data_IF_265168867378
#
_entry.id   IF_265168867378
#
_cell.length_a   1.000
_cell.length_b   1.000
_cell.length_c   1.000
_cell.angle_alpha   90.00
_cell.angle_beta   90.00
_cell.angle_gamma   90.00
#
_symmetry.space_group_name_H-M   'P 1'
#
loop_
_entity.id
_entity.type
_entity.pdbx_description
1 polymer ?
#
# COMPACT_ATOMS: atom_id res chain seq x y z
N UNK A 1 -25.21 -9.51 -1.80
CA UNK A 1 -25.82 -8.10 -2.05
C UNK A 1 -24.43 -7.44 -3.20
N UNK A 2 -24.89 -6.92 -4.25
CA UNK A 2 -24.38 -6.72 -4.88
C UNK A 2 -23.10 -5.70 -4.40
N UNK A 3 -22.17 -5.16 -4.77
CA UNK A 3 -21.19 -3.57 -4.59
C UNK A 3 -22.21 -2.49 -5.24
N UNK A 4 -22.40 -1.89 -4.69
CA UNK A 4 -23.11 -0.48 -5.06
C UNK A 4 -21.57 0.37 -5.50
N UNK A 5 -21.22 -0.24 -6.37
CA UNK A 5 -19.83 0.82 -6.40
C UNK A 5 -20.27 2.05 -6.84
N UNK A 6 -19.35 3.39 -6.35
CA UNK A 6 -19.47 4.75 -6.66
C UNK A 6 -19.68 5.09 -8.40
N UNK A 7 -20.55 5.83 -8.85
CA UNK A 7 -20.80 6.13 -10.66
C UNK A 7 -19.33 6.30 -10.88
N UNK A 8 -18.51 6.98 -10.65
CA UNK A 8 -17.24 7.08 -11.36
C UNK A 8 -16.26 5.69 -11.65
N UNK A 9 -16.54 5.06 -10.51
CA UNK A 9 -15.82 3.42 -10.52
C UNK A 9 -16.69 2.53 -11.81
N UNK A 10 -17.72 2.65 -11.76
CA UNK A 10 -18.65 1.85 -12.81
C UNK A 10 -18.43 2.38 -14.05
N UNK A 11 -18.09 4.03 -14.48
CA UNK A 11 -18.10 3.94 -15.50
C UNK A 11 -16.83 3.92 -15.96
N UNK A 12 -15.50 4.08 -15.31
CA UNK A 12 -13.94 3.62 -15.46
C UNK A 12 -13.84 2.22 -15.80
N UNK A 13 -15.00 1.69 -15.45
CA UNK A 13 -14.90 0.07 -15.60
C UNK A 13 -15.40 -0.35 -16.73
N UNK A 14 -16.24 0.23 -17.51
CA UNK A 14 -17.43 0.24 -18.72
C UNK A 14 -16.67 1.01 -19.60
N UNK A 15 -15.65 1.41 -19.65
CA UNK A 15 -15.29 2.10 -20.75
C UNK A 15 -14.27 1.49 -21.66
N UNK A 16 -14.34 1.68 -23.15
CA UNK A 16 -13.98 0.46 -24.38
C UNK A 16 -12.98 1.48 -24.89
N UNK A 17 -12.07 0.49 -25.70
CA UNK A 17 -11.13 1.33 -26.83
C UNK A 17 -12.56 1.48 -28.46
N UNK A 18 -12.49 2.93 -28.88
CA UNK A 18 -13.41 2.49 -30.47
C UNK A 18 -13.24 1.62 -31.39
N UNK A 19 -14.13 0.70 -32.17
CA UNK A 19 -13.97 -0.25 -32.66
C UNK A 19 -12.94 -0.08 -33.89
N UNK A 20 -12.82 1.41 -34.47
CA UNK A 20 -11.54 1.51 -35.66
C UNK A 20 -10.65 2.05 -35.11
N UNK A 21 -10.05 2.10 -33.91
CA UNK A 21 -8.69 2.62 -33.04
C UNK A 21 -7.46 1.86 -33.87
N UNK A 22 -5.93 2.82 -34.31
CA UNK A 22 -5.08 1.61 -34.61
C UNK A 22 -4.28 1.19 -33.45
N UNK A 23 -3.48 0.37 -33.69
CA UNK A 23 -2.77 0.25 -32.96
C UNK A 23 -2.43 1.17 -32.05
N UNK A 24 -1.47 1.82 -32.05
CA UNK A 24 -0.65 3.11 -31.33
C UNK A 24 -2.07 3.67 -30.72
N UNK A 25 -2.87 4.11 -31.15
CA UNK A 25 -4.17 4.70 -30.38
C UNK A 25 -4.41 3.83 -29.45
N UNK A 26 -4.68 2.89 -29.59
CA UNK A 26 -5.30 1.63 -28.68
C UNK A 26 -4.25 1.17 -27.24
N UNK A 27 -2.63 1.37 -27.55
CA UNK A 27 -1.65 1.50 -26.94
C UNK A 27 -1.76 2.92 -25.55
N UNK A 28 -1.77 4.26 -26.74
CA UNK A 28 -2.38 4.94 -25.69
C UNK A 28 -3.72 5.40 -25.11
N UNK A 29 -4.37 4.36 -25.14
CA UNK A 29 -6.01 4.72 -24.23
C UNK A 29 -5.84 3.58 -23.88
N UNK A 30 -5.54 2.41 -23.71
CA UNK A 30 -4.91 1.54 -22.76
C UNK A 30 -3.88 2.14 -21.33
N UNK A 31 -2.73 2.45 -21.40
CA UNK A 31 -1.30 3.45 -20.82
C UNK A 31 -2.42 4.45 -20.34
N UNK A 32 -3.06 5.35 -20.72
CA UNK A 32 -4.28 6.29 -20.37
C UNK A 32 -5.28 5.86 -19.19
N UNK A 33 -5.89 4.84 -19.71
CA UNK A 33 -7.03 4.47 -18.60
C UNK A 33 -6.09 3.30 -17.80
N UNK A 34 -4.75 2.71 -17.84
CA UNK A 34 -3.57 2.23 -16.84
C UNK A 34 -3.68 3.13 -15.77
N UNK A 35 -3.40 4.15 -16.38
CA UNK A 35 -2.92 5.61 -15.41
C UNK A 35 -4.00 6.14 -14.79
N UNK A 36 -4.99 6.23 -14.94
CA UNK A 36 -6.03 6.85 -13.97
C UNK A 36 -6.95 5.84 -13.17
N UNK A 37 -6.90 4.02 -13.67
CA UNK A 37 -7.42 3.43 -12.35
C UNK A 37 -6.30 3.33 -11.58
N UNK A 38 -4.44 3.18 -11.96
CA UNK A 38 -4.18 3.73 -10.52
C UNK A 38 -4.46 5.44 -9.62
N UNK A 39 -3.76 5.89 -10.09
CA UNK A 39 -4.77 7.60 -9.79
C UNK A 39 -5.66 7.16 -9.05
N UNK A 40 -6.54 6.64 -9.10
CA UNK A 40 -7.57 6.28 -8.23
C UNK A 40 -7.45 5.12 -7.33
N UNK A 41 -7.04 4.05 -7.78
CA UNK A 41 -6.37 3.53 -6.31
C UNK A 41 -5.79 4.11 -5.60
N UNK A 42 -4.73 4.92 -5.96
CA UNK A 42 -3.87 5.45 -5.15
C UNK A 42 -4.67 7.25 -4.33
N UNK A 43 -5.82 6.96 -4.36
CA UNK A 43 -6.78 7.94 -3.99
C UNK A 43 -6.04 8.44 -2.68
N UNK A 44 -6.44 7.65 -1.61
CA UNK A 44 -6.51 7.63 -0.19
C UNK A 44 -4.73 8.62 -0.08
N UNK A 45 -3.77 7.66 -0.74
CA UNK A 45 -2.47 7.99 -0.78
C UNK A 45 -1.72 9.88 -0.96
N UNK A 46 -2.99 9.97 -2.41
CA UNK A 46 -2.65 11.46 -3.07
C UNK A 46 -3.18 12.59 -2.02
N UNK A 47 -4.42 12.15 -1.22
CA UNK A 47 -4.94 13.29 -0.33
C UNK A 47 -3.90 13.05 0.81
N UNK A 48 -3.83 12.05 0.85
CA UNK A 48 -2.86 12.25 2.50
C UNK A 48 -1.27 12.72 2.46
N UNK A 49 -0.65 12.93 0.98
CA UNK A 49 0.43 13.30 0.57
C UNK A 49 0.01 15.22 0.37
N UNK A 50 -1.41 15.46 -0.40
CA UNK A 50 -2.16 16.60 -0.47
C UNK A 50 -1.53 17.24 1.20
N UNK A 51 -2.22 16.76 1.96
CA UNK A 51 -2.26 16.97 3.47
C UNK A 51 -1.20 17.39 3.88
N UNK A 52 -0.30 17.00 3.75
CA UNK A 52 1.18 16.76 4.15
C UNK A 52 1.89 17.97 3.56
N UNK A 53 1.40 18.26 2.26
CA UNK A 53 2.15 19.18 1.63
C UNK A 53 1.40 20.62 1.82
N UNK A 54 -0.10 20.58 2.67
CA UNK A 54 -0.56 21.90 2.83
C UNK A 54 -0.30 22.02 4.30
N UNK A 55 -0.18 21.30 4.94
CA UNK A 55 -0.01 21.51 6.49
C UNK A 55 1.56 21.73 6.75
N UNK A 56 1.24 23.02 7.63
CA UNK A 56 3.02 23.88 7.84
C UNK A 56 3.28 22.89 8.92
N UNK A 57 4.80 22.51 8.92
CA UNK A 57 5.65 22.00 9.81
C UNK A 57 5.46 22.54 11.40
N UNK A 58 5.31 23.88 11.60
CA UNK A 58 4.72 24.35 13.01
C UNK A 58 3.10 23.58 13.73
N UNK A 59 2.45 23.19 12.45
CA UNK A 59 1.03 22.83 13.10
C UNK A 59 0.23 24.54 12.28
N UNK A 60 -1.11 24.27 13.02
CA UNK A 60 -2.32 25.35 12.57
C UNK A 60 -3.10 25.31 14.21
N UNK A 61 -3.05 26.72 14.44
CA UNK A 61 -3.89 27.09 15.67
C UNK A 61 -3.50 26.63 16.69
N UNK A 62 -2.16 26.19 16.95
CA UNK A 62 -2.00 25.76 18.22
C UNK A 62 -1.65 23.92 17.98
N UNK A 63 -2.84 23.62 17.36
CA UNK A 63 -2.73 22.10 16.62
C UNK A 63 -1.14 21.51 16.32
N UNK A 64 -0.82 20.56 16.74
CA UNK A 64 0.90 19.86 15.67
C UNK A 64 0.39 19.27 14.30
N UNK A 65 1.35 19.61 13.43
CA UNK A 65 1.32 19.04 12.32
C UNK A 65 0.73 17.48 12.50
N UNK A 66 1.74 16.18 12.89
CA UNK A 66 0.79 15.00 13.44
C UNK A 66 -0.51 15.12 14.17
N UNK A 67 -0.95 15.80 15.16
CA UNK A 67 -2.53 15.66 15.38
C UNK A 67 -3.18 16.02 13.74
N UNK A 68 -2.95 17.12 13.10
CA UNK A 68 -3.55 17.68 11.86
C UNK A 68 -3.64 16.77 11.07
N UNK A 69 -2.34 16.09 10.44
CA UNK A 69 -2.19 14.70 9.81
C UNK A 69 -3.29 13.74 9.76
N UNK A 70 -3.81 13.41 11.26
CA UNK A 70 -4.35 12.32 12.00
C UNK A 70 -5.88 12.34 11.50
N UNK A 71 -5.51 13.62 12.00
CA UNK A 71 -7.31 14.31 11.51
C UNK A 71 -7.64 14.18 10.52
N UNK A 72 -7.01 14.45 9.04
CA UNK A 72 -7.08 14.60 7.91
C UNK A 72 -7.14 13.10 7.08
N UNK A 73 -6.25 12.49 7.74
CA UNK A 73 -6.21 10.96 7.42
C UNK A 73 -7.48 10.06 7.98
N UNK A 74 -8.16 10.31 9.25
CA UNK A 74 -9.28 9.84 9.69
C UNK A 74 -10.47 10.35 8.95
N UNK A 75 -10.42 11.75 8.36
CA UNK A 75 -11.69 12.35 7.57
C UNK A 75 -11.83 11.78 5.85
N UNK A 76 -10.15 11.55 5.41
CA UNK A 76 -9.91 11.08 4.02
C UNK A 76 -10.86 9.64 3.93
N UNK A 77 -10.36 8.84 5.29
CA UNK A 77 -10.94 7.90 5.03
C UNK A 77 -12.54 7.38 5.24
N UNK A 78 -13.29 8.47 6.32
CA UNK A 78 -14.82 8.12 6.52
C UNK A 78 -14.97 9.02 5.08
N UNK A 79 -15.01 9.54 4.16
CA UNK A 79 -15.24 10.34 2.65
C UNK A 79 -15.21 9.49 2.01
N UNK A 80 -14.30 8.51 1.64
CA UNK A 80 -13.85 7.47 1.00
C UNK A 80 -15.27 6.23 1.22
N UNK A 81 -15.71 5.78 2.57
CA UNK A 81 -16.20 4.94 2.68
C UNK A 81 -17.71 6.02 2.22
N UNK A 82 -18.07 6.93 3.51
CA UNK A 82 -19.33 7.46 2.91
C UNK A 82 -19.72 7.76 0.96
N UNK A 83 -18.43 8.63 0.35
CA UNK A 83 -18.91 8.25 -0.89
C UNK A 83 -18.52 7.04 -1.94
N UNK A 84 -18.80 6.41 -1.15
CA UNK A 84 -18.73 4.84 -1.80
C UNK A 84 -17.20 4.19 -2.44
N UNK A 85 -16.36 4.83 -2.04
CA UNK A 85 -15.22 4.45 -2.84
C UNK A 85 -14.19 3.38 -2.32
N UNK A 86 -14.79 2.95 -0.94
CA UNK A 86 -14.46 1.90 -0.03
C UNK A 86 -15.52 1.75 0.30
N UNK A 87 -15.63 -0.02 0.63
CA UNK A 87 -16.95 -0.18 1.32
C UNK A 87 -16.53 -0.78 2.59
N UNK A 88 -17.34 -0.59 3.89
CA UNK A 88 -17.27 -1.37 5.28
C UNK A 88 -16.02 -2.44 5.38
N UNK A 89 -16.08 -3.67 4.57
CA UNK A 89 -15.34 -4.66 4.55
C UNK A 89 -13.83 -4.37 4.48
N UNK A 90 -13.76 -3.44 3.22
CA UNK A 90 -12.33 -3.13 2.78
C UNK A 90 -11.77 -2.06 3.79
N UNK A 91 -12.83 -1.45 4.66
CA UNK A 91 -12.49 -0.78 5.72
C UNK A 91 -11.57 -1.24 7.16
N UNK A 92 -12.29 -1.98 6.87
CA UNK A 92 -11.84 -2.90 8.40
C UNK A 92 -10.62 -4.01 7.86
N UNK A 93 -10.75 -4.38 6.58
CA UNK A 93 -8.88 -4.87 6.38
C UNK A 93 -8.22 -3.76 6.20
N UNK A 94 -8.53 -2.82 5.71
CA UNK A 94 -7.51 -1.21 6.12
C UNK A 94 -6.95 -1.04 7.40
N UNK A 95 -8.17 -1.54 8.34
CA UNK A 95 -8.11 -1.01 9.89
C UNK A 95 -6.93 -1.99 10.12
N UNK A 96 -6.97 -3.42 9.54
CA UNK A 96 -5.95 -4.32 9.97
C UNK A 96 -4.38 -3.95 9.91
N UNK A 97 -4.15 -3.25 8.17
CA UNK A 97 -3.10 -2.86 8.12
C UNK A 97 -2.38 -1.96 8.86
N UNK A 98 -3.12 -1.23 9.23
CA UNK A 98 -2.84 -0.10 10.02
C UNK A 98 -2.38 -0.48 11.44
N UNK A 99 -3.11 -1.42 12.30
CA UNK A 99 -2.67 -2.02 13.51
C UNK A 99 -1.17 -2.80 12.87
N UNK A 100 -1.02 -3.55 11.97
CA UNK A 100 0.15 -4.25 12.17
C UNK A 100 1.42 -3.45 11.90
N UNK A 101 1.06 -2.04 11.06
CA UNK A 101 1.87 -1.08 10.58
C UNK A 101 2.75 -0.61 11.54
N UNK A 102 1.60 0.03 12.61
CA UNK A 102 1.53 1.12 14.18
C UNK A 102 2.68 -0.46 14.63
N UNK A 103 1.78 -1.33 14.80
CA UNK A 103 2.97 -2.06 15.80
C UNK A 103 4.35 -1.96 15.27
N UNK A 104 4.85 -2.12 14.09
CA UNK A 104 6.34 -2.54 13.36
C UNK A 104 6.97 -0.75 13.93
N UNK A 105 6.29 0.10 13.63
CA UNK A 105 6.34 1.14 13.69
C UNK A 105 6.68 2.01 15.47
N UNK A 106 6.16 1.07 16.14
CA UNK A 106 6.28 0.91 17.75
C UNK A 106 7.39 0.77 18.28
N UNK A 107 8.08 -0.72 17.13
CA UNK A 107 9.10 -1.55 17.94
C UNK A 107 10.70 -0.72 16.87
N UNK A 108 10.33 -0.60 15.65
CA UNK A 108 11.49 -0.02 14.41
C UNK A 108 12.04 1.42 15.30
N UNK A 109 10.79 2.25 15.82
CA UNK A 109 11.07 3.06 16.61
C UNK A 109 11.64 3.34 18.41
N UNK A 110 11.71 2.55 18.93
CA UNK A 110 11.69 2.18 20.30
C UNK A 110 13.17 2.25 20.80
N UNK A 111 13.72 2.60 21.86
CA UNK A 111 14.39 3.37 22.27
C UNK A 111 16.24 2.53 22.30
N UNK A 112 15.68 1.16 22.15
CA UNK A 112 16.55 -0.17 21.95
C UNK A 112 17.20 -0.22 20.57
N UNK A 113 16.24 0.11 19.44
CA UNK A 113 16.21 -0.19 18.14
C UNK A 113 16.51 0.88 17.27
N UNK A 114 15.72 2.31 17.14
CA UNK A 114 16.05 3.56 16.86
C UNK A 114 16.06 3.78 15.28
N UNK A 115 15.54 2.77 14.50
CA UNK A 115 15.70 2.96 13.20
C UNK A 115 15.39 4.03 12.35
N UNK A 116 14.59 5.00 12.91
CA UNK A 116 14.18 6.14 12.37
C UNK A 116 13.41 6.78 13.73
N UNK A 117 12.54 8.12 13.57
CA UNK A 117 12.50 9.19 14.57
C UNK A 117 10.93 9.63 14.24
N UNK A 118 10.48 10.54 15.26
CA UNK A 118 9.33 10.93 14.87
C UNK A 118 9.89 12.30 15.74
N UNK A 119 10.48 13.18 15.06
CA UNK A 119 10.98 14.60 16.02
C UNK A 119 9.55 15.21 16.51
N UNK A 120 8.89 15.56 15.71
CA UNK A 120 7.70 17.04 15.89
C UNK A 120 6.63 16.66 17.41
N UNK A 121 6.57 16.95 18.00
CA UNK A 121 5.56 17.11 19.38
C UNK A 121 4.47 16.72 18.88
N UNK A 122 3.09 15.78 19.35
CA UNK A 122 1.94 16.03 19.19
C UNK A 122 1.24 15.07 20.41
N UNK A 123 0.02 15.27 20.29
CA UNK A 123 -0.86 14.24 21.69
C UNK A 123 -1.69 13.07 20.94
N UNK A 124 -1.37 13.04 19.68
CA UNK A 124 -1.91 11.32 19.17
C UNK A 124 -0.33 10.62 18.87
N UNK A 125 0.66 10.72 19.80
CA UNK A 125 1.79 9.80 19.97
C UNK A 125 1.26 8.89 21.25
N UNK A 126 1.94 7.79 20.53
CA UNK A 126 1.58 6.58 21.58
C UNK A 126 3.06 5.93 21.36
N UNK A 127 3.64 5.59 22.39
CA UNK A 127 5.11 5.17 22.59
C UNK A 127 6.25 5.75 21.83
N UNK A 128 5.80 7.33 21.55
CA UNK A 128 6.34 8.12 20.44
C UNK A 128 6.49 7.99 19.36
N UNK A 129 5.39 7.28 18.82
CA UNK A 129 4.77 7.11 17.29
C UNK A 129 3.30 7.72 16.87
N UNK A 130 3.64 8.38 15.88
CA UNK A 130 2.26 9.41 15.98
C UNK A 130 0.98 8.30 15.22
N UNK A 131 0.12 8.57 15.86
CA UNK A 131 -1.36 7.64 15.47
C UNK A 131 -1.41 7.56 13.60
N UNK A 132 -1.41 8.65 13.11
CA UNK A 132 -1.12 8.69 11.59
C UNK A 132 0.07 7.93 10.86
N UNK A 133 1.05 7.36 11.18
CA UNK A 133 2.23 6.28 11.02
C UNK A 133 1.39 5.29 10.57
N UNK A 134 0.62 4.30 10.85
CA UNK A 134 -0.79 3.53 10.76
C UNK A 134 -0.87 3.47 9.42
N UNK A 135 -0.91 4.62 9.21
CA UNK A 135 -2.38 4.76 7.97
C UNK A 135 -1.32 4.98 6.66
N UNK A 136 0.36 5.10 7.16
CA UNK A 136 1.05 4.56 5.39
C UNK A 136 0.94 3.31 5.31
N UNK A 137 0.68 2.46 6.29
CA UNK A 137 0.61 1.00 5.64
C UNK A 137 -0.67 0.76 5.42
N UNK A 138 -1.48 1.34 5.97
CA UNK A 138 -2.99 1.33 5.80
C UNK A 138 -3.03 1.36 4.49
N UNK A 139 -2.32 2.59 3.83
CA UNK A 139 -2.68 3.32 2.47
C UNK A 139 -2.18 2.68 1.50
N UNK A 140 -0.85 1.30 1.68
CA UNK A 140 -0.61 0.07 0.74
C UNK A 140 -1.92 -0.78 0.82
N UNK A 141 -2.70 -1.30 1.81
CA UNK A 141 -3.50 -2.06 1.86
C UNK A 141 -4.75 -1.98 0.90
N UNK A 142 -5.49 -0.54 1.23
CA UNK A 142 -6.25 0.41 0.48
C UNK A 142 -5.93 0.36 -1.15
N UNK A 143 -4.72 0.50 -1.58
CA UNK A 143 -4.13 0.61 -2.71
C UNK A 143 -4.71 -0.77 -3.72
N UNK A 144 -3.85 -1.58 -3.17
CA UNK A 144 -4.29 -3.39 -3.55
C UNK A 144 -5.77 -3.68 -3.63
N UNK A 145 -6.28 -3.51 -2.61
CA UNK A 145 -7.98 -3.40 -2.40
C UNK A 145 -8.12 -3.17 -3.84
N UNK A 146 -8.77 -1.69 -3.83
CA UNK A 146 -8.98 -0.87 -5.04
C UNK A 146 -8.51 -1.22 -6.56
N UNK A 147 -7.13 -1.18 -6.26
CA UNK A 147 -6.46 -1.74 -7.71
C UNK A 147 -6.83 -3.21 -8.35
N UNK A 148 -7.66 -4.02 -7.11
CA UNK A 148 -7.66 -5.08 -7.13
C UNK A 148 -8.90 -5.67 -7.70
N UNK A 149 -9.79 -4.58 -7.46
CA UNK A 149 -11.66 -4.44 -8.50
C UNK A 149 -10.80 -3.51 -9.24
N UNK A 150 -10.71 -2.19 -9.77
CA UNK A 150 -10.93 -1.22 -10.70
C UNK A 150 -10.20 -2.44 -11.62
N UNK A 151 -9.16 -2.41 -11.75
CA UNK A 151 -8.76 -3.40 -13.09
C UNK A 151 -9.05 -4.66 -13.12
N UNK A 152 -9.82 -5.88 -12.01
CA UNK A 152 -10.53 -6.94 -12.52
C UNK A 152 -9.83 -8.07 -12.01
N UNK A 153 -8.37 -8.12 -11.09
CA UNK A 153 -7.54 -8.71 -10.91
C UNK A 153 -7.85 -10.17 -10.47
N UNK A 154 -7.57 -11.06 -11.64
CA UNK A 154 -7.70 -12.30 -11.78
C UNK A 154 -5.88 -12.94 -11.83
N UNK A 155 -5.48 -13.68 -10.68
CA UNK A 155 -4.30 -14.75 -10.31
C UNK A 155 -4.25 -16.04 -10.91
N UNK A 156 -3.28 -16.26 -11.76
CA UNK A 156 -3.14 -17.88 -12.11
C UNK A 156 -1.94 -18.41 -11.54
N UNK A 157 -1.65 -19.21 -11.02
CA UNK A 157 -0.74 -20.25 -10.76
C UNK A 157 -0.55 -19.87 -8.90
N UNK A 158 -1.24 -19.45 -8.48
CA UNK A 158 -0.89 -18.98 -6.94
C UNK A 158 -0.34 -19.94 -6.44
N UNK A 159 0.39 -19.67 -5.45
CA UNK A 159 1.26 -20.59 -4.74
C UNK A 159 0.01 -21.49 -3.46
N UNK A 160 0.61 -22.26 -2.76
CA UNK A 160 -0.57 -23.05 -2.19
C UNK A 160 -0.97 -21.47 -0.79
N UNK A 161 -2.31 -21.30 -0.29
CA UNK A 161 -2.12 -20.03 0.70
C UNK A 161 -1.69 -20.57 1.57
N UNK A 162 -0.85 -21.77 2.53
CA UNK A 162 -0.56 -21.65 3.88
C UNK A 162 1.10 -21.42 3.71
N UNK A 163 1.41 -21.44 2.59
CA UNK A 163 2.95 -21.63 1.83
C UNK A 163 3.01 -19.71 1.38
N UNK A 164 1.96 -19.10 0.94
CA UNK A 164 1.97 -17.96 0.86
C UNK A 164 1.83 -16.81 2.34
N UNK A 165 1.45 -17.50 3.06
CA UNK A 165 1.44 -17.45 4.52
C UNK A 165 2.44 -17.06 5.28
N UNK A 166 2.96 -18.50 5.23
CA UNK A 166 4.30 -18.71 5.95
C UNK A 166 5.61 -17.64 5.80
N UNK A 167 5.26 -17.43 3.98
CA UNK A 167 6.54 -16.56 3.74
C UNK A 167 6.29 -15.12 3.89
N UNK A 168 5.25 -14.96 4.37
CA UNK A 168 4.58 -13.36 4.56
C UNK A 168 5.29 -13.01 6.23
N UNK A 169 4.54 -14.19 7.05
CA UNK A 169 4.74 -14.30 8.23
C UNK A 169 6.46 -14.35 8.28
N UNK A 170 7.41 -15.24 7.83
CA UNK A 170 8.64 -14.63 8.35
C UNK A 170 9.02 -13.51 7.81
N UNK A 171 8.62 -12.82 6.70
CA UNK A 171 8.97 -11.46 5.99
C UNK A 171 8.84 -11.02 7.14
N UNK A 172 7.07 -10.98 7.76
CA UNK A 172 7.26 -9.86 8.80
C UNK A 172 7.74 -10.07 10.51
N UNK A 173 8.32 -11.16 10.54
CA UNK A 173 9.06 -11.42 11.66
C UNK A 173 10.40 -11.02 11.66
N UNK A 174 11.15 -11.45 10.28
CA UNK A 174 12.52 -10.77 10.00
C UNK A 174 12.31 -8.91 9.78
N UNK A 175 11.59 -8.49 9.65
CA UNK A 175 11.38 -6.77 10.40
C UNK A 175 11.88 -6.61 11.47
N UNK A 176 11.69 -7.98 12.48
CA UNK A 176 11.46 -7.78 14.09
C UNK A 176 13.18 -8.21 14.35
N UNK A 177 13.35 -9.32 13.94
CA UNK A 177 14.20 -10.36 14.10
C UNK A 177 15.86 -9.84 13.74
N UNK A 178 15.92 -9.35 12.74
CA UNK A 178 16.89 -8.67 12.27
C UNK A 178 18.33 -8.17 12.63
N UNK A 179 17.25 -7.35 14.09
CA UNK A 179 18.27 -6.79 14.78
C UNK A 179 18.78 -7.25 15.88
N UNK A 180 18.70 -9.01 16.01
CA UNK A 180 19.06 -9.82 17.27
C UNK A 180 20.06 -10.70 16.46
N UNK A 181 19.61 -11.66 15.35
CA UNK A 181 19.78 -12.69 14.77
C UNK A 181 20.11 -12.43 13.33
N UNK A 182 20.24 -11.65 13.01
CA UNK A 182 21.03 -11.30 11.33
C UNK A 182 19.84 -11.29 10.63
N UNK A 183 20.41 -10.35 9.44
CA UNK A 183 19.30 -10.12 8.24
C UNK A 183 19.21 -11.38 7.47
N UNK A 184 17.96 -11.86 7.21
CA UNK A 184 17.22 -12.84 6.55
C UNK A 184 16.66 -12.85 4.88
N UNK A 185 16.87 -11.27 5.10
CA UNK A 185 16.14 -10.38 3.64
C UNK A 185 15.93 -11.06 2.14
N UNK A 186 17.29 -10.97 1.85
CA UNK A 186 17.67 -12.05 0.84
C UNK A 186 17.42 -13.31 0.31
N UNK A 187 17.09 -14.64 1.85
CA UNK A 187 16.94 -15.19 1.35
C UNK A 187 15.54 -15.45 1.40
N UNK A 188 14.65 -14.83 2.00
CA UNK A 188 13.51 -14.65 1.88
C UNK A 188 12.93 -13.94 0.40
N UNK A 189 13.55 -13.17 -0.35
CA UNK A 189 13.43 -12.76 -1.25
C UNK A 189 13.59 -13.91 -2.57
N UNK A 190 14.94 -14.67 -2.20
CA UNK A 190 15.33 -15.73 -3.03
C UNK A 190 13.84 -16.98 -3.02
N UNK A 191 13.69 -17.45 -1.72
CA UNK A 191 12.28 -18.50 -1.76
C UNK A 191 10.85 -17.47 -2.21
N UNK A 192 10.67 -16.51 -2.43
CA UNK A 192 9.14 -15.50 -2.50
C UNK A 192 9.53 -15.63 -4.05
N UNK A 193 10.71 -15.35 -4.76
CA UNK A 193 11.11 -15.10 -6.01
C UNK A 193 10.94 -16.83 -6.33
N UNK A 194 11.13 -17.85 -6.37
CA UNK A 194 10.93 -19.29 -6.42
C UNK A 194 9.37 -19.71 -6.43
N UNK A 195 8.62 -19.33 -5.17
CA UNK A 195 7.51 -19.35 -4.89
C UNK A 195 6.29 -18.81 -5.79
N UNK A 196 6.87 -16.97 -6.08
CA UNK A 196 5.74 -16.72 -6.97
C UNK A 196 6.60 -16.83 -8.60
N UNK A 197 7.39 -17.95 -9.06
CA UNK A 197 7.96 -17.58 -10.00
C UNK A 197 7.11 -17.60 -11.59
N UNK A 198 6.36 -18.71 -11.09
CA UNK A 198 4.99 -19.17 -12.21
C UNK A 198 3.71 -18.00 -12.07
N UNK A 199 3.72 -17.27 -11.10
CA UNK A 199 2.48 -16.82 -10.79
C UNK A 199 2.19 -15.07 -11.63
N UNK A 200 0.80 -15.44 -12.65
CA UNK A 200 0.88 -14.21 -13.47
C UNK A 200 -0.69 -13.65 -13.10
N UNK A 201 -0.49 -12.59 -12.66
CA UNK A 201 -1.84 -11.39 -13.11
C UNK A 201 -2.05 -11.14 -13.95
N UNK A 202 -3.75 -11.53 -14.53
CA UNK A 202 -4.16 -10.42 -15.49
C UNK A 202 -4.93 -9.28 -15.05
N UNK A 203 -5.22 -8.26 -16.26
CA UNK A 203 -5.77 -7.67 -15.40
C UNK A 203 -6.56 -6.26 -16.86
N UNK A 204 -7.27 -5.96 -16.12
CA UNK A 204 -7.94 -4.86 -17.53
C UNK A 204 -7.78 -3.34 -17.06
N UNK A 205 -6.27 -2.66 -18.20
CA UNK A 205 -7.01 -1.59 -18.37
C UNK A 205 -7.74 -0.69 -18.75
N UNK A 206 -8.36 -1.40 -19.92
CA UNK A 206 -8.94 -0.60 -20.30
C UNK A 206 -10.35 -1.94 -21.14
N UNK A 207 -10.55 -2.13 -21.97
CA UNK A 207 -11.50 -3.35 -22.75
C UNK A 207 -10.81 -5.02 -22.87
N UNK A 208 -9.45 -4.97 -23.18
CA UNK A 208 -8.59 -6.04 -23.46
C UNK A 208 -8.02 -6.25 -22.18
N UNK A 209 -7.80 -7.70 -21.66
CA UNK A 209 -7.31 -8.37 -20.68
C UNK A 209 -5.62 -8.02 -21.04
N UNK A 210 -4.91 -7.97 -20.26
CA UNK A 210 -3.39 -7.97 -20.23
C UNK A 210 -2.57 -8.78 -18.90
N UNK A 211 -1.75 -9.21 -18.81
CA UNK A 211 -1.03 -10.20 -18.12
C UNK A 211 0.36 -9.59 -17.68
N UNK A 212 0.80 -9.60 -16.40
CA UNK A 212 2.22 -9.85 -16.11
C UNK A 212 3.03 -10.91 -15.10
N UNK A 213 4.27 -10.62 -14.95
CA UNK A 213 4.57 -11.63 -13.91
C UNK A 213 4.31 -10.92 -12.40
N UNK A 214 3.36 -11.47 -11.91
CA UNK A 214 3.02 -11.04 -10.23
C UNK A 214 4.24 -10.00 -9.43
N UNK A 215 5.15 -10.60 -9.52
CA UNK A 215 6.83 -10.40 -8.84
C UNK A 215 7.05 -8.97 -9.43
N UNK A 216 7.11 -8.62 -10.76
CA UNK A 216 7.21 -7.30 -11.11
C UNK A 216 6.27 -6.54 -10.79
N UNK A 217 4.81 -6.26 -10.54
CA UNK A 217 3.80 -5.90 -9.16
C UNK A 217 4.79 -5.70 -8.17
N UNK A 218 4.76 -6.98 -7.86
CA UNK A 218 5.82 -6.34 -6.43
C UNK A 218 6.67 -5.24 -5.80
N UNK A 219 7.64 -5.43 -7.44
CA UNK A 219 8.80 -4.60 -7.39
C UNK A 219 8.71 -3.54 -7.66
N UNK A 220 7.56 -3.42 -8.85
CA UNK A 220 7.07 -1.44 -8.88
C UNK A 220 6.11 -1.44 -8.08
N UNK A 221 5.41 -1.91 -7.25
CA UNK A 221 4.77 -1.16 -6.27
C UNK A 221 5.84 -0.39 -4.73
N UNK A 222 6.53 -1.67 -4.87
CA UNK A 222 7.99 -1.34 -3.64
C UNK A 222 8.72 0.17 -4.11
N UNK A 223 9.11 0.12 -5.09
CA UNK A 223 9.93 1.09 -5.88
C UNK A 223 8.94 2.54 -5.65
N UNK A 224 7.27 2.67 -5.78
CA UNK A 224 6.73 3.51 -5.83
C UNK A 224 6.47 3.76 -4.32
N UNK A 225 6.62 2.88 -3.15
CA UNK A 225 6.63 3.01 -1.93
C UNK A 225 7.84 3.73 -1.68
N UNK A 226 9.27 3.39 -1.84
CA UNK A 226 10.58 4.13 -2.07
C UNK A 226 10.36 5.57 -2.03
N UNK A 227 9.77 5.74 -3.20
CA UNK A 227 9.78 7.30 -4.00
C UNK A 227 8.80 7.54 -2.59
N UNK A 228 7.78 7.43 -2.38
CA UNK A 228 6.83 8.09 -1.08
C UNK A 228 7.06 8.35 -0.16
N UNK A 229 8.31 6.87 -0.15
CA UNK A 229 9.33 7.45 1.82
C UNK A 229 10.14 8.61 1.31
N UNK A 230 11.16 8.74 -0.10
CA UNK A 230 11.43 9.80 0.02
C UNK A 230 10.84 11.18 0.29
N UNK A 231 9.53 11.37 -0.32
CA UNK A 231 9.63 12.65 -0.57
C UNK A 231 8.81 12.67 0.73
N UNK A 232 8.33 11.64 1.79
CA UNK A 232 8.13 11.81 3.53
C UNK A 232 9.04 12.52 4.01
N UNK A 233 10.41 12.15 3.97
CA UNK A 233 11.10 11.74 4.71
C UNK A 233 11.64 13.51 4.49
N UNK A 234 11.60 13.77 3.10
CA UNK A 234 12.00 15.22 2.39
C UNK A 234 11.36 16.08 3.19
N UNK A 235 9.60 15.78 2.88
CA UNK A 235 8.88 16.90 4.61
C UNK A 235 9.07 16.93 5.35
N UNK A 236 10.15 15.99 6.18
CA UNK A 236 9.93 15.66 7.27
C UNK A 236 8.51 14.92 8.20
N UNK A 237 8.33 14.03 7.85
CA UNK A 237 7.41 13.11 8.86
C UNK A 237 7.97 12.35 9.73
N UNK A 238 8.94 11.89 8.80
CA UNK A 238 10.19 11.22 9.99
C UNK A 238 11.62 11.45 9.76
N UNK A 239 12.71 11.22 10.32
CA UNK A 239 14.11 10.93 9.76
C UNK A 239 14.68 9.81 10.45
N UNK A 240 15.59 9.42 8.99
CA UNK A 240 16.70 8.51 9.73
C UNK A 240 17.76 8.41 10.45
N UNK A 241 18.53 8.36 10.92
CA UNK A 241 19.76 8.63 11.45
C UNK A 241 20.75 9.56 10.75
N UNK A 242 20.72 9.02 9.28
CA UNK A 242 22.05 9.77 8.47
C UNK A 242 21.37 10.74 8.19
N UNK A 243 19.74 11.41 8.70
CA UNK A 243 19.14 12.82 8.11
C UNK A 243 19.01 13.29 8.74
N UNK A 244 19.64 13.62 10.51
CA UNK A 244 19.52 14.36 11.57
C UNK A 244 20.40 15.90 11.15
N UNK A 245 21.08 15.89 10.43
CA UNK A 245 21.68 16.86 9.95
C UNK A 245 21.30 17.89 8.63
N UNK A 246 21.12 17.16 7.80
CA UNK A 246 20.71 17.35 6.21
C UNK A 246 20.04 16.00 5.74
N UNK A 247 18.94 16.61 4.92
CA UNK A 247 18.16 14.99 4.50
C UNK A 247 19.59 14.72 3.24
N UNK A 248 19.03 13.12 3.21
CA UNK A 248 19.40 13.09 1.71
C UNK A 248 18.44 11.84 1.49
N UNK A 249 18.50 10.88 0.53
CA UNK A 249 18.15 10.23 -0.57
C UNK A 249 18.00 8.81 0.48
N UNK A 250 17.06 8.30 1.01
CA UNK A 250 16.79 6.68 1.53
C UNK A 250 17.69 6.11 0.41
N UNK A 251 18.36 5.15 1.88
CA UNK A 251 19.22 4.13 1.09
C UNK A 251 18.25 2.68 0.03
N UNK A 252 18.87 2.55 -1.17
CA UNK A 252 18.20 2.07 -2.02
C UNK A 252 17.86 0.42 -1.54
N UNK A 253 18.20 0.06 -1.07
CA UNK A 253 18.35 -1.02 -0.08
C UNK A 253 16.83 -1.19 0.52
N UNK A 254 16.15 0.37 0.80
CA UNK A 254 14.82 0.05 1.32
C UNK A 254 14.05 -0.07 0.54
N UNK A 255 14.25 -0.40 -0.76
CA UNK A 255 13.26 -0.89 -1.76
C UNK A 255 13.03 -1.82 -1.82
N UNK A 256 14.10 -3.16 -1.59
CA UNK A 256 13.53 -4.45 -1.42
C UNK A 256 12.72 -5.02 0.02
N UNK A 257 12.71 -3.43 0.96
CA UNK A 257 12.14 -4.14 2.23
C UNK A 257 10.46 -3.94 2.01
N UNK A 258 10.64 -2.54 1.34
CA UNK A 258 9.01 -2.69 0.93
C UNK A 258 8.47 -3.45 -0.32
N UNK A 259 8.96 -3.58 -1.33
CA UNK A 259 8.99 -5.23 -2.15
C UNK A 259 8.27 -6.11 -1.33
N UNK A 260 9.12 -6.65 -0.10
CA UNK A 260 8.59 -7.70 0.46
C UNK A 260 7.16 -7.30 1.64
N UNK A 261 7.44 -6.37 1.97
CA UNK A 261 5.75 -5.74 2.36
C UNK A 261 4.94 -5.57 1.25
N UNK A 262 4.95 -5.59 0.53
CA UNK A 262 4.25 -5.12 -0.92
C UNK A 262 3.71 -7.02 -0.64
N UNK A 263 4.00 -7.81 -0.76
CA UNK A 263 4.54 -9.58 -0.80
C UNK A 263 3.19 -10.03 0.51
N UNK A 264 3.32 -9.32 1.87
CA UNK A 264 2.68 -9.38 2.53
C UNK A 264 1.42 -8.87 2.90
N UNK A 265 1.02 -7.88 2.15
CA UNK A 265 -0.07 -6.79 2.40
C UNK A 265 -1.19 -7.45 0.91
N UNK A 266 -0.06 -7.69 -0.42
CA UNK A 266 -0.95 -8.52 -0.94
C UNK A 266 -1.23 -9.98 -1.14
N UNK A 267 -0.35 -11.08 0.23
CA UNK A 267 -0.80 -12.23 0.72
C UNK A 267 -2.05 -11.99 1.66
N UNK A 268 -2.06 -11.01 2.64
CA UNK A 268 -3.38 -10.81 3.31
C UNK A 268 -4.24 -10.42 2.82
N UNK A 269 -4.70 -10.03 1.18
CA UNK A 269 -5.70 -9.17 0.60
C UNK A 269 -6.08 -10.57 -0.37
N UNK A 270 -5.27 -11.45 -0.88
CA UNK A 270 -5.61 -12.32 -1.55
C UNK A 270 -5.99 -13.47 -1.17
N UNK A 271 -5.70 -13.73 0.77
CA UNK A 271 -6.75 -14.31 1.79
C UNK A 271 -7.97 -13.91 1.78
N UNK A 272 -8.14 -12.78 2.50
CA UNK A 272 -9.61 -12.21 2.49
C UNK A 272 -10.22 -12.21 1.31
N UNK A 273 -10.17 -12.16 -0.14
CA UNK A 273 -10.70 -12.27 -1.39
C UNK A 273 -11.52 -13.58 -1.36
N UNK A 274 -9.92 -14.92 -1.30
CA UNK A 274 -10.63 -16.36 -1.17
C UNK A 274 -11.18 -17.09 -0.29
N UNK A 275 -11.42 -16.52 1.35
CA UNK A 275 -11.90 -16.82 2.09
C UNK A 275 -13.61 -16.23 2.02
N UNK A 276 -13.57 -15.12 1.64
CA UNK A 276 -15.17 -14.20 1.03
C UNK A 276 -15.84 -14.95 -0.27
N UNK A 277 -14.92 -15.17 -1.06
CA UNK A 277 -15.61 -16.26 -2.29
C UNK A 277 -15.97 -18.14 -1.92
N UNK A 278 -15.15 -18.17 -1.01
CA UNK A 278 -15.89 -19.63 -0.12
C UNK A 278 -17.36 -19.35 0.54
N UNK A 279 -17.20 -18.20 1.08
CA UNK A 279 -18.74 -17.87 2.30
C UNK A 279 -19.69 -17.64 1.76
N UNK A 280 -20.01 -17.14 0.19
CA UNK A 280 -20.73 -16.20 -1.00
C UNK A 280 -21.01 -17.66 -2.19
N UNK A 281 -20.28 -19.06 -2.17
CA UNK A 281 -20.53 -19.89 -2.71
C UNK A 281 -21.87 -20.86 -2.28
N UNK A 282 -23.14 -20.81 -2.57
CA UNK A 282 -24.34 -21.93 -1.79
C UNK A 282 -23.45 -23.06 -2.61
N UNK A 283 -23.46 -24.58 -1.61
CA UNK A 283 -23.10 -25.66 -2.06
C UNK A 283 -24.61 -26.11 -3.25
#
# INVERSE_FOLDING_TARGET
MALQLNLFDQWLMSVKAPANCSVVQRFCLEFLFFGIKQARACLFVGLFFLSVLLVPREGIAGVSRYDLLLLLALLIQIWMVWAKLETWDEAKAISLFHIVGFVLEVFKTSGAIQSWSYPDPALSKVFGVPLFAGFMYAAVGSYIIQIWRLMELRVRHHPPYWMAALIASLIYLNFFSHHYIGDYRWYLAAITLGLYARTIVFYHPLDKERQMPLLLGFVLVGFFIWLAENISTFMGLWSYPNQLGAWSVVHVGKWSSWSLLVIMTFTIVAQLKYVKARIHVPE
#
